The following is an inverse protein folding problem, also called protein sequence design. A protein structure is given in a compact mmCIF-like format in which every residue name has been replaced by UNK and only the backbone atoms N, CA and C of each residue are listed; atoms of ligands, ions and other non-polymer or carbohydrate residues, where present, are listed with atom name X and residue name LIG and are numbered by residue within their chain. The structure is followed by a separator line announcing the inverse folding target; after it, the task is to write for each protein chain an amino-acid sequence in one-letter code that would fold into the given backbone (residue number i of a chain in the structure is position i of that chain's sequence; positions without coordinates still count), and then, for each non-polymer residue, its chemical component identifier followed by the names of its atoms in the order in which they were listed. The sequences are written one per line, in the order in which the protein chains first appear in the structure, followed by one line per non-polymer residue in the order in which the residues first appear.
data_IF_134676782570
#
_entry.id   IF_134676782570
#
_cell.length_a   1.000
_cell.length_b   1.000
_cell.length_c   1.000
_cell.angle_alpha   90.00
_cell.angle_beta   90.00
_cell.angle_gamma   90.00
#
_symmetry.space_group_name_H-M   'P 1'
#
loop_
_entity.id
_entity.type
_entity.pdbx_description
1 polymer ?
#
# COMPACT_ATOMS: atom_id res chain seq x y z
N UNK A 1 2.57 -14.80 -14.92
CA UNK A 1 2.96 -13.60 -13.76
C UNK A 1 2.00 -13.02 -13.00
N UNK A 2 1.56 -12.48 -12.03
CA UNK A 2 1.03 -11.91 -11.48
C UNK A 2 1.25 -10.33 -11.76
N UNK A 3 0.20 -9.63 -11.41
CA UNK A 3 0.60 -8.10 -11.08
C UNK A 3 0.22 -7.82 -9.68
N UNK A 4 1.22 -7.25 -9.05
CA UNK A 4 0.56 -6.90 -7.80
C UNK A 4 0.22 -5.27 -8.16
N UNK A 5 -1.61 -5.62 -7.78
CA UNK A 5 -2.31 -4.24 -7.86
C UNK A 5 -1.72 -2.68 -7.46
N UNK A 6 -0.63 -3.06 -6.73
CA UNK A 6 -0.04 -1.83 -6.34
C UNK A 6 0.72 -0.80 -7.53
N UNK A 7 1.34 -1.98 -8.12
CA UNK A 7 1.68 -1.66 -9.13
C UNK A 7 1.06 -0.97 -10.33
N UNK A 8 -0.02 -1.36 -10.49
CA UNK A 8 -1.16 -1.46 -11.22
C UNK A 8 -1.18 0.11 -11.41
N UNK A 9 -1.48 0.50 -9.60
CA UNK A 9 -2.42 1.96 -9.86
C UNK A 9 -0.90 2.75 -9.61
N UNK A 10 0.15 2.22 -9.16
CA UNK A 10 1.41 3.34 -9.85
C UNK A 10 2.03 3.55 -10.94
N UNK A 11 1.58 3.25 -11.85
CA UNK A 11 2.38 3.22 -13.33
C UNK A 11 1.32 4.16 -13.81
N UNK A 12 0.64 4.90 -13.03
CA UNK A 12 -0.22 5.93 -13.71
C UNK A 12 0.09 7.42 -12.75
N UNK A 13 0.84 7.28 -11.98
CA UNK A 13 1.57 8.45 -10.85
C UNK A 13 2.72 8.75 -10.81
N UNK A 14 3.06 9.57 -11.34
CA UNK A 14 4.77 10.66 -11.49
C UNK A 14 5.40 10.04 -10.29
N UNK A 15 6.40 9.36 -10.00
CA UNK A 15 6.23 8.84 -8.54
C UNK A 15 8.12 8.29 -8.92
N UNK A 16 9.08 8.93 -8.36
CA UNK A 16 10.44 8.68 -7.86
C UNK A 16 10.81 7.05 -7.89
N UNK A 17 11.50 6.32 -8.17
CA UNK A 17 11.71 5.05 -7.44
C UNK A 17 11.61 4.78 -6.27
N UNK A 18 12.16 5.71 -5.15
CA UNK A 18 12.30 5.43 -4.12
C UNK A 18 11.07 5.91 -3.48
N UNK A 19 9.91 6.37 -3.95
CA UNK A 19 9.04 6.61 -3.50
C UNK A 19 7.91 5.33 -3.75
N UNK A 20 7.90 4.92 -5.01
CA UNK A 20 7.40 3.31 -5.35
C UNK A 20 7.63 2.63 -4.70
N UNK A 21 9.29 2.51 -4.20
CA UNK A 21 9.56 1.19 -3.45
C UNK A 21 9.36 1.96 -2.27
N UNK A 22 9.12 2.76 -1.40
CA UNK A 22 8.46 3.15 0.03
C UNK A 22 6.97 2.41 -0.29
N UNK A 23 6.18 2.81 -1.15
CA UNK A 23 5.06 2.41 -1.15
C UNK A 23 4.63 0.68 -1.25
N UNK A 24 5.75 0.17 -2.11
CA UNK A 24 5.80 -1.26 -2.07
C UNK A 24 6.37 -1.77 -0.82
N UNK A 25 6.75 -1.44 0.01
CA UNK A 25 6.97 -1.80 0.93
C UNK A 25 6.09 -1.56 1.87
N UNK A 26 5.52 -0.40 2.11
CA UNK A 26 4.07 -0.46 3.19
C UNK A 26 3.42 -1.35 3.13
N UNK A 27 2.85 -1.54 1.55
CA UNK A 27 1.60 -2.59 0.71
C UNK A 27 1.80 -3.77 1.47
N UNK A 28 3.46 -4.54 1.47
CA UNK A 28 3.53 -5.55 1.82
C UNK A 28 3.21 -5.76 3.35
N UNK A 29 4.13 -4.63 3.97
CA UNK A 29 4.16 -5.08 5.47
C UNK A 29 2.59 -4.92 5.83
N UNK A 30 1.40 -3.99 5.38
CA UNK A 30 -0.27 -4.09 5.63
C UNK A 30 -0.49 -5.26 5.59
N UNK A 31 0.19 -6.07 4.16
CA UNK A 31 -0.97 -6.84 3.92
C UNK A 31 -0.29 -8.17 5.04
N UNK A 32 1.01 -8.24 5.38
CA UNK A 32 1.49 -9.34 6.36
C UNK A 32 0.56 -9.10 7.66
N UNK A 33 0.91 -7.56 7.93
CA UNK A 33 -0.13 -7.66 9.59
C UNK A 33 -1.37 -8.19 9.78
N UNK A 34 -1.98 -7.81 8.50
CA UNK A 34 -3.78 -8.06 8.34
C UNK A 34 -4.05 -10.05 7.63
N UNK A 35 -2.62 -10.65 7.61
CA UNK A 35 -2.35 -11.69 7.60
C UNK A 35 -3.32 -12.30 6.32
N UNK A 36 -3.03 -11.24 5.38
CA UNK A 36 -3.81 -11.30 3.72
C UNK A 36 -3.03 -12.04 2.82
N UNK A 37 -3.12 -13.37 2.66
CA UNK A 37 -2.46 -13.79 1.56
C UNK A 37 -2.89 -14.37 0.49
N UNK A 38 -4.44 -13.64 0.23
CA UNK A 38 -4.63 -13.81 -1.31
C UNK A 38 -4.63 -12.66 -1.63
N UNK A 39 -3.53 -12.63 -3.04
CA UNK A 39 -3.82 -11.21 -3.86
C UNK A 39 -4.91 -10.93 -4.44
N UNK A 40 -5.88 -11.32 -4.36
CA UNK A 40 -6.89 -10.98 -5.50
C UNK A 40 -8.27 -10.63 -4.47
N UNK A 41 -8.06 -10.92 -3.38
CA UNK A 41 -8.99 -10.22 -2.27
C UNK A 41 -9.54 -8.53 -2.97
N UNK A 42 -10.41 -8.05 -2.75
CA UNK A 42 -11.11 -6.90 -2.84
C UNK A 42 -10.32 -5.57 -1.95
N UNK A 43 -9.53 -6.47 -0.40
CA UNK A 43 -9.13 -6.01 0.10
C UNK A 43 -7.85 -5.12 -0.04
N UNK A 44 -6.85 -6.01 -0.72
CA UNK A 44 -5.67 -5.60 -1.05
C UNK A 44 -5.86 -4.51 -2.21
N UNK A 45 -6.76 -4.37 -3.06
CA UNK A 45 -6.78 -3.16 -3.57
C UNK A 45 -6.99 -1.57 -2.76
N UNK A 46 -8.31 -1.73 -1.85
CA UNK A 46 -8.53 -1.00 -1.20
C UNK A 46 -7.33 -0.61 0.01
N UNK A 47 -6.41 -1.27 0.16
CA UNK A 47 -5.37 -1.43 0.77
C UNK A 47 -4.58 -0.79 0.47
N UNK A 48 -4.29 -0.82 -1.36
CA UNK A 48 -3.35 -0.47 -2.02
C UNK A 48 -3.55 1.22 -2.41
N UNK A 49 -4.89 1.55 -2.52
CA UNK A 49 -5.47 2.99 -2.39
C UNK A 49 -5.40 3.88 -1.44
N UNK A 50 -5.73 3.06 0.04
CA UNK A 50 -5.48 3.58 1.24
C UNK A 50 -3.61 3.84 1.47
N UNK A 51 -2.88 3.30 1.07
CA UNK A 51 -1.10 3.58 1.28
C UNK A 51 -1.07 4.30 0.38
N UNK A 52 -1.53 4.81 -0.82
CA UNK A 52 -0.99 5.93 -2.25
C UNK A 52 -1.38 6.78 -1.48
N UNK A 53 -2.67 7.29 -1.09
CA UNK A 53 -3.47 8.08 -0.39
C UNK A 53 -2.72 9.10 0.66
N UNK A 54 -2.11 7.87 1.92
CA UNK A 54 -1.27 8.44 2.67
C UNK A 54 0.07 9.16 2.54
N UNK A 55 0.53 8.49 1.22
CA UNK A 55 1.63 8.87 0.67
C UNK A 55 2.05 9.83 0.10
N UNK A 56 0.91 10.76 -0.32
CA UNK A 56 0.77 11.80 -1.16
C UNK A 56 0.31 13.08 0.23
N UNK A 57 0.01 12.71 1.36
CA UNK A 57 -0.09 13.77 2.38
C UNK A 57 1.49 13.89 2.71
N UNK A 58 2.27 13.91 2.40
CA UNK A 58 4.15 13.46 2.55
C UNK A 58 4.31 12.53 3.48
N UNK A 59 3.59 11.64 4.08
CA UNK A 59 4.34 10.55 4.80
C UNK A 59 5.48 10.01 4.33
N UNK A 60 7.06 9.37 4.40
CA UNK A 60 7.42 8.91 3.67
C UNK A 60 8.07 7.67 4.56
N UNK A 61 7.69 7.24 5.25
CA UNK A 61 8.66 6.20 6.64
C UNK A 61 7.23 5.17 5.74
N UNK A 62 7.48 4.13 5.59
CA UNK A 62 6.96 2.78 4.94
C UNK A 62 5.98 2.39 6.34
N UNK A 63 6.71 1.99 7.48
CA UNK A 63 6.05 1.40 8.77
C UNK A 63 5.07 2.67 9.38
N UNK A 64 5.14 3.93 8.98
CA UNK A 64 3.84 4.61 9.23
C UNK A 64 2.76 4.40 8.21
N UNK A 65 3.44 4.56 6.87
CA UNK A 65 2.42 4.66 6.04
C UNK A 65 1.28 3.29 6.52
N UNK A 66 2.03 1.91 6.73
CA UNK A 66 1.10 0.98 6.77
C UNK A 66 0.67 0.80 7.91
N UNK A 67 0.95 1.44 8.99
CA UNK A 67 0.12 1.66 10.20
C UNK A 67 -1.34 2.99 10.33
N UNK A 68 -1.02 3.82 9.11
CA UNK A 68 -2.21 4.74 9.02
C UNK A 68 -3.13 4.05 8.40
N UNK A 69 -2.47 3.40 7.07
CA UNK A 69 -3.20 2.55 6.57
C UNK A 69 -4.28 1.46 6.94
N UNK A 70 -3.75 0.73 8.04
CA UNK A 70 -4.97 -0.29 8.80
C UNK A 70 -5.21 0.43 9.64
N UNK A 71 -5.37 1.59 10.27
CA UNK A 71 -5.84 2.11 11.37
C UNK A 71 -7.00 2.66 10.31
N UNK A 72 -7.03 3.47 9.14
CA UNK A 72 -7.96 4.06 8.49
C UNK A 72 -8.87 2.75 7.57
N UNK A 73 -8.69 1.60 7.98
CA UNK A 73 -9.27 0.39 7.37
C UNK A 73 -10.44 0.15 8.90
N UNK A 74 -10.13 0.49 9.64
CA UNK A 74 -10.83 0.05 11.00
C UNK A 74 -10.43 -1.36 11.33
N UNK A 75 -9.38 -1.90 11.19
CA UNK A 75 -9.14 -3.57 11.90
C UNK A 75 -7.79 -2.81 12.68
N UNK A 76 -8.36 -3.03 13.67
CA UNK A 76 -7.56 -2.93 14.67
C UNK A 76 -6.62 -3.61 15.69
#
# INVERSE_FOLDING_TARGET
MRAIPIYRLLQNLPMAPDEIRCLTSAYEQTLATLCLKDRNDPLTELIAKKIIKIAQTGVKDPAEISERAIRELGVG
#
